data_IF_164953211285
#
_entry.id   IF_164953211285
#
_cell.length_a   1.000
_cell.length_b   1.000
_cell.length_c   1.000
_cell.angle_alpha   90.00
_cell.angle_beta   90.00
_cell.angle_gamma   90.00
#
_symmetry.space_group_name_H-M   'P 1'
#
loop_
_entity.id
_entity.type
_entity.pdbx_description
1 polymer ?
#
# COMPACT_ATOMS: atom_id res chain seq x y z
N UNK A 1 34.27 18.56 -35.75
CA UNK A 1 33.07 18.85 -34.84
C UNK A 1 32.99 17.97 -33.78
N UNK A 2 33.40 17.92 -32.49
CA UNK A 2 32.95 17.30 -31.90
C UNK A 2 32.02 17.24 -31.22
N UNK A 3 31.01 16.48 -31.24
CA UNK A 3 29.82 16.94 -30.33
C UNK A 3 29.92 16.34 -29.19
N UNK A 4 30.34 17.22 -28.16
CA UNK A 4 30.63 17.36 -26.62
C UNK A 4 29.21 17.07 -26.23
N UNK A 5 28.62 15.79 -25.78
CA UNK A 5 27.63 15.86 -24.64
C UNK A 5 27.36 16.81 -24.02
N UNK A 6 25.96 17.37 -24.09
CA UNK A 6 25.16 18.29 -23.53
C UNK A 6 25.19 17.81 -21.93
N UNK A 7 25.34 18.19 -20.98
CA UNK A 7 25.76 18.03 -19.44
C UNK A 7 24.19 18.02 -19.42
N UNK A 8 23.38 17.02 -18.61
CA UNK A 8 22.17 16.78 -18.34
C UNK A 8 22.26 18.14 -17.08
N UNK A 9 21.19 18.86 -17.77
CA UNK A 9 20.22 20.30 -16.92
C UNK A 9 20.32 20.19 -15.26
N UNK A 10 20.66 20.12 -14.49
CA UNK A 10 20.57 19.59 -12.52
C UNK A 10 19.44 20.12 -12.12
N UNK A 11 18.44 20.10 -12.53
CA UNK A 11 17.03 20.94 -11.75
C UNK A 11 17.31 20.23 -10.66
N UNK A 12 16.37 21.50 -9.66
CA UNK A 12 15.84 21.07 -8.34
C UNK A 12 14.51 20.21 -7.99
N UNK A 13 14.27 19.42 -6.81
CA UNK A 13 13.13 18.79 -7.09
C UNK A 13 12.22 19.92 -6.95
N UNK A 14 11.13 19.26 -6.87
CA UNK A 14 9.82 20.10 -6.99
C UNK A 14 8.97 20.60 -5.31
N UNK A 15 9.50 19.62 -4.78
CA UNK A 15 9.11 19.77 -3.17
C UNK A 15 9.87 21.04 -2.63
N UNK A 16 11.05 21.79 -3.27
CA UNK A 16 11.45 23.30 -3.26
C UNK A 16 10.95 24.35 -3.91
N UNK A 17 9.88 24.05 -4.71
CA UNK A 17 9.13 24.65 -5.33
C UNK A 17 7.60 24.00 -5.42
N UNK A 18 7.16 24.60 -4.02
CA UNK A 18 5.82 24.08 -3.58
C UNK A 18 5.07 25.53 -3.72
N UNK A 19 5.24 26.32 -4.41
CA UNK A 19 4.52 27.65 -4.71
C UNK A 19 2.85 27.25 -4.84
N UNK A 20 2.17 27.75 -4.93
CA UNK A 20 0.90 27.61 -4.99
C UNK A 20 0.30 26.08 -4.49
N UNK A 21 1.16 24.90 -4.31
CA UNK A 21 0.47 23.95 -3.29
C UNK A 21 0.09 24.53 -2.06
N UNK A 22 -1.28 23.85 -1.24
CA UNK A 22 -2.32 24.53 -0.19
C UNK A 22 -1.09 23.98 0.72
N UNK A 23 -1.07 24.90 2.03
CA UNK A 23 0.38 24.35 3.02
C UNK A 23 -0.19 22.80 3.85
N UNK A 24 -1.38 22.39 3.92
CA UNK A 24 -1.91 21.09 4.82
C UNK A 24 -1.28 20.08 3.07
N UNK A 25 -1.24 20.28 2.10
CA UNK A 25 -0.96 19.52 0.95
C UNK A 25 0.73 19.48 0.76
N UNK A 26 1.33 20.56 1.52
CA UNK A 26 3.30 20.50 1.73
C UNK A 26 3.47 19.19 2.13
N UNK A 27 4.46 18.35 1.72
CA UNK A 27 5.39 17.10 2.58
C UNK A 27 6.27 18.29 3.63
N UNK A 28 6.25 17.62 4.95
CA UNK A 28 7.03 17.91 5.84
C UNK A 28 8.69 18.42 5.50
N UNK A 29 8.77 18.69 6.20
CA UNK A 29 10.44 18.48 5.86
C UNK A 29 11.03 18.08 6.77
N UNK A 30 12.05 17.69 5.91
CA UNK A 30 13.11 16.76 6.23
C UNK A 30 13.66 16.51 7.65
N UNK A 31 14.00 18.04 8.36
CA UNK A 31 14.43 18.32 9.59
C UNK A 31 13.40 18.81 10.39
N UNK A 32 13.04 18.54 11.60
CA UNK A 32 12.01 19.01 12.26
C UNK A 32 13.05 19.22 13.96
N UNK A 33 12.97 20.23 14.57
CA UNK A 33 13.41 20.47 15.70
C UNK A 33 15.10 19.78 15.89
N UNK A 34 15.63 20.00 15.45
CA UNK A 34 16.88 20.03 15.06
C UNK A 34 17.53 18.56 14.90
N UNK A 35 16.40 17.37 14.52
CA UNK A 35 16.73 16.11 14.09
C UNK A 35 16.25 16.19 12.89
N UNK A 36 16.98 15.11 11.93
CA UNK A 36 16.97 14.88 10.84
C UNK A 36 16.40 13.49 10.35
N UNK A 37 15.31 13.43 9.86
CA UNK A 37 14.45 12.45 9.40
C UNK A 37 15.06 11.63 7.95
N UNK A 38 15.30 12.13 7.18
CA UNK A 38 15.63 11.20 5.86
C UNK A 38 17.25 11.49 5.60
N UNK A 39 17.92 10.17 4.87
CA UNK A 39 19.15 10.52 4.10
C UNK A 39 18.72 11.53 3.64
N UNK A 40 19.87 12.31 3.72
CA UNK A 40 20.35 13.67 3.07
C UNK A 40 21.95 13.38 2.39
N UNK A 41 21.96 14.23 0.93
CA UNK A 41 23.47 14.54 -0.10
C UNK A 41 24.23 15.10 1.41
N UNK A 42 23.55 16.14 2.23
CA UNK A 42 24.48 16.76 2.83
C UNK A 42 23.76 17.07 4.30
N UNK A 43 23.97 16.78 4.89
CA UNK A 43 23.97 16.40 6.29
C UNK A 43 23.57 18.09 6.91
N UNK A 44 24.61 18.66 7.51
CA UNK A 44 25.30 20.12 7.24
C UNK A 44 24.82 21.08 6.95
N UNK A 45 24.51 20.85 5.68
CA UNK A 45 23.91 22.07 4.67
C UNK A 45 22.63 21.85 5.07
N UNK A 46 21.94 20.93 5.58
CA UNK A 46 20.60 20.44 5.46
C UNK A 46 19.43 21.18 6.69
N UNK A 47 18.85 22.21 6.25
CA UNK A 47 18.09 23.19 6.86
C UNK A 47 16.64 22.85 6.86
N UNK A 48 16.13 21.31 6.43
CA UNK A 48 15.12 20.67 6.48
C UNK A 48 14.17 20.58 5.08
N UNK A 49 15.19 21.20 4.22
CA UNK A 49 15.16 20.73 2.75
C UNK A 49 16.45 21.04 2.12
N UNK A 50 17.57 20.58 1.93
CA UNK A 50 18.48 21.10 0.66
C UNK A 50 17.97 20.53 -0.19
N UNK A 51 17.98 21.76 -1.83
CA UNK A 51 17.25 21.18 -2.49
C UNK A 51 18.06 19.94 -3.34
N UNK A 52 17.38 18.97 -3.09
CA UNK A 52 17.81 17.78 -3.49
C UNK A 52 17.71 18.03 -4.54
N UNK A 53 18.72 17.39 -5.89
CA UNK A 53 18.51 17.46 -6.99
C UNK A 53 17.57 16.49 -7.87
N UNK A 54 17.00 17.05 -8.86
CA UNK A 54 15.86 15.86 -9.16
C UNK A 54 16.47 15.16 -9.78
N UNK A 55 16.10 13.72 -10.33
CA UNK A 55 16.67 12.61 -10.78
C UNK A 55 16.00 11.78 -11.81
N UNK A 56 14.76 12.08 -11.90
CA UNK A 56 13.55 11.27 -12.77
C UNK A 56 12.57 12.61 -12.42
N UNK A 57 12.52 13.10 -13.90
CA UNK A 57 11.49 14.51 -14.07
C UNK A 57 12.46 15.65 -13.38
N UNK A 58 11.05 16.15 -12.16
CA UNK A 58 11.19 17.18 -11.29
C UNK A 58 11.09 16.58 -10.21
N UNK A 59 11.23 15.10 -9.55
CA UNK A 59 11.48 14.53 -8.29
C UNK A 59 12.97 14.00 -8.00
N UNK A 60 13.35 14.24 -7.07
CA UNK A 60 14.27 13.45 -6.73
C UNK A 60 14.63 11.97 -6.34
N UNK A 61 15.37 10.95 -6.23
CA UNK A 61 14.83 9.75 -5.97
C UNK A 61 14.01 8.99 -4.96
N UNK A 62 14.49 9.94 -3.88
CA UNK A 62 13.12 8.89 -2.88
C UNK A 62 11.91 9.91 -2.77
N UNK A 63 11.48 11.15 -3.84
CA UNK A 63 10.28 11.69 -3.61
C UNK A 63 9.34 10.52 -4.92
N UNK A 64 10.11 10.47 -5.88
CA UNK A 64 9.88 9.04 -7.23
C UNK A 64 9.50 7.81 -6.57
N UNK A 65 10.33 7.11 -5.24
CA UNK A 65 10.20 5.98 -5.01
C UNK A 65 8.20 5.85 -4.19
N UNK A 66 8.78 7.26 -3.46
CA UNK A 66 7.21 7.13 -3.00
C UNK A 66 6.51 7.54 -3.43
N UNK A 67 6.51 8.31 -4.87
CA UNK A 67 5.03 7.96 -5.80
C UNK A 67 4.84 7.16 -6.54
N UNK A 68 5.68 6.42 -6.80
CA UNK A 68 5.67 5.10 -7.55
C UNK A 68 4.88 4.13 -6.51
N UNK A 69 5.32 3.90 -5.18
CA UNK A 69 4.61 3.14 -4.28
C UNK A 69 3.46 3.56 -3.68
N UNK A 70 2.67 4.80 -3.91
CA UNK A 70 1.86 5.35 -3.74
C UNK A 70 0.62 5.03 -5.18
N UNK A 71 0.89 4.81 -6.60
CA UNK A 71 0.43 4.70 -7.39
C UNK A 71 -0.04 3.09 -7.29
N UNK A 72 1.26 2.09 -6.89
CA UNK A 72 0.76 0.95 -6.63
C UNK A 72 -0.44 0.25 -6.11
N UNK A 73 -0.76 1.38 -4.95
CA UNK A 73 -1.80 1.07 -3.85
C UNK A 73 -2.96 1.65 -3.76
N UNK A 74 -3.18 2.88 -4.71
CA UNK A 74 -4.37 4.22 -4.63
C UNK A 74 -5.23 3.80 -4.66
N UNK A 75 -5.31 2.82 -6.03
CA UNK A 75 -6.47 2.63 -6.74
C UNK A 75 -7.55 1.57 -5.32
N UNK A 76 -7.00 0.71 -4.69
CA UNK A 76 -7.63 -0.46 -4.09
C UNK A 76 -7.48 0.76 -2.58
N UNK A 77 -7.22 1.76 -1.97
CA UNK A 77 -7.06 2.60 -1.10
C UNK A 77 -8.79 3.51 -1.45
N UNK A 78 -8.38 3.95 -3.06
CA UNK A 78 -10.06 4.73 -3.45
C UNK A 78 -11.24 4.11 -3.05
N UNK A 79 -11.21 2.45 -3.24
CA UNK A 79 -12.02 1.37 -3.85
C UNK A 79 -12.35 0.97 -2.13
N UNK A 80 -11.49 0.95 -0.69
CA UNK A 80 -11.80 0.91 0.28
C UNK A 80 -12.26 1.49 0.99
N UNK A 81 -12.17 3.20 0.70
CA UNK A 81 -12.82 4.37 1.22
C UNK A 81 -13.65 4.72 0.67
N UNK A 82 -14.13 4.02 0.10
CA UNK A 82 -15.81 3.99 -0.50
C UNK A 82 -16.73 2.83 -0.11
N UNK A 83 -15.87 1.92 0.48
CA UNK A 83 -16.45 0.99 0.59
C UNK A 83 -17.19 0.24 2.49
N UNK A 84 -16.23 1.77 3.35
CA UNK A 84 -16.16 1.05 4.39
C UNK A 84 -18.00 1.69 5.10
N UNK A 85 -18.96 2.94 4.18
CA UNK A 85 -20.10 3.45 4.94
C UNK A 85 -21.02 2.71 4.55
N UNK A 86 -21.00 1.37 3.60
CA UNK A 86 -21.91 1.08 3.04
C UNK A 86 -22.95 -0.08 3.90
N UNK A 87 -22.39 -0.18 5.05
CA UNK A 87 -23.06 -0.87 5.92
C UNK A 87 -24.65 -0.16 6.59
N UNK A 88 -24.77 1.25 6.46
CA UNK A 88 -24.94 2.18 7.44
C UNK A 88 -26.62 2.45 6.98
N UNK A 89 -26.82 1.86 6.12
CA UNK A 89 -28.26 2.42 5.77
C UNK A 89 -29.34 0.95 5.53
N UNK A 90 -29.81 0.36 6.38
CA UNK A 90 -30.78 -0.79 6.71
C UNK A 90 -32.01 -0.60 5.36
N UNK A 91 -31.57 -1.41 4.56
CA UNK A 91 -32.40 -1.38 3.21
C UNK A 91 -34.37 -1.32 4.09
N UNK A 92 -34.64 -0.17 4.73
CA UNK A 92 -36.47 -0.09 5.62
C UNK A 92 -36.19 1.31 6.51
N UNK A 93 -34.98 1.81 6.63
CA UNK A 93 -35.16 2.60 7.38
C UNK A 93 -35.52 4.17 6.56
N UNK A 94 -36.45 4.41 6.66
CA UNK A 94 -37.50 5.79 6.39
C UNK A 94 -36.33 6.89 6.95
N UNK A 95 -35.53 7.23 6.09
CA UNK A 95 -34.88 8.98 5.93
C UNK A 95 -36.23 10.31 6.12
N UNK A 96 -36.49 10.32 7.44
CA UNK A 96 -37.49 11.40 7.49
C UNK A 96 -36.74 12.90 6.40
N UNK A 97 -38.11 13.18 5.55
CA UNK A 97 -37.98 13.89 4.22
C UNK A 97 -38.24 15.26 4.47
N UNK A 98 -37.34 15.79 5.74
CA UNK A 98 -37.52 16.78 6.07
C UNK A 98 -36.50 18.11 4.90
N UNK A 99 -37.66 18.70 3.58
CA UNK A 99 -36.77 19.48 3.35
C UNK A 99 -35.41 20.27 3.04
N UNK A 100 -34.62 19.74 3.73
CA UNK A 100 -33.28 20.36 2.99
C UNK A 100 -32.63 19.06 3.02
N UNK A 101 -32.56 18.52 2.19
CA UNK A 101 -31.66 16.89 1.69
C UNK A 101 -30.06 17.92 1.30
N UNK A 102 -29.05 17.94 2.36
CA UNK A 102 -27.61 18.17 2.48
C UNK A 102 -27.58 16.54 2.72
N UNK A 103 -27.12 15.74 1.43
CA UNK A 103 -26.90 14.56 1.44
C UNK A 103 -25.47 14.57 2.25
N UNK A 104 -25.15 14.08 3.70
CA UNK A 104 -23.68 14.41 4.59
C UNK A 104 -22.80 12.98 3.71
N UNK A 105 -21.76 13.65 3.07
CA UNK A 105 -20.71 12.76 2.22
C UNK A 105 -20.11 12.61 3.69
N UNK A 106 -20.04 11.07 3.86
CA UNK A 106 -18.99 10.54 4.65
C UNK A 106 -17.22 10.79 4.36
N UNK A 107 -16.82 11.10 5.29
CA UNK A 107 -15.26 11.97 5.44
C UNK A 107 -14.00 11.03 4.87
N UNK A 108 -14.65 9.64 4.86
CA UNK A 108 -14.19 8.46 3.51
C UNK A 108 -14.35 8.76 2.36
N UNK A 109 -15.32 9.29 2.08
CA UNK A 109 -15.73 9.47 0.70
C UNK A 109 -15.26 10.41 0.14
N UNK A 110 -15.05 11.66 0.88
CA UNK A 110 -14.13 12.82 0.24
C UNK A 110 -12.99 12.70 0.81
N UNK A 111 -12.34 11.84 1.19
CA UNK A 111 -10.84 11.44 1.21
C UNK A 111 -10.50 10.81 0.07
N UNK A 112 -11.39 9.91 -0.59
CA UNK A 112 -11.00 9.18 -2.01
C UNK A 112 -10.92 9.62 -3.15
N UNK A 113 -12.19 11.57 -2.93
CA UNK A 113 -12.32 12.24 -3.55
C UNK A 113 -11.03 13.08 -3.76
N UNK A 114 -10.39 13.73 -3.03
CA UNK A 114 -9.38 14.14 -2.54
C UNK A 114 -7.86 13.27 -3.09
N UNK A 115 -7.77 11.79 -2.95
CA UNK A 115 -6.81 11.22 -3.78
C UNK A 115 -6.73 11.19 -5.37
N UNK A 116 -8.51 11.13 -5.68
CA UNK A 116 -9.10 11.36 -7.16
C UNK A 116 -8.11 12.79 -7.99
N UNK A 117 -8.83 13.96 -7.23
CA UNK A 117 -8.07 15.17 -7.57
C UNK A 117 -6.73 14.73 -7.60
N UNK A 118 -5.93 14.45 -6.41
CA UNK A 118 -4.48 14.41 -6.71
C UNK A 118 -4.04 13.66 -8.03
N UNK A 119 -4.72 12.75 -8.39
CA UNK A 119 -4.64 11.89 -9.52
C UNK A 119 -5.12 12.73 -11.03
N UNK A 120 -5.99 13.88 -10.51
CA UNK A 120 -6.31 14.36 -11.58
C UNK A 120 -7.54 14.34 -12.48
N UNK A 121 -8.11 13.39 -11.93
CA UNK A 121 -9.26 12.68 -12.31
C UNK A 121 -10.82 13.26 -11.54
N UNK A 122 -12.48 13.09 -11.84
CA UNK A 122 -13.19 13.54 -11.54
C UNK A 122 -13.75 13.09 -10.37
N UNK A 123 -14.04 13.14 -9.23
CA UNK A 123 -14.87 12.83 -7.93
C UNK A 123 -15.91 11.68 -8.31
N UNK A 124 -15.82 10.75 -7.56
CA UNK A 124 -16.71 9.69 -7.72
C UNK A 124 -18.24 9.64 -7.62
N UNK A 125 -19.23 9.99 -8.72
CA UNK A 125 -20.61 10.42 -8.25
C UNK A 125 -21.41 9.26 -7.02
N UNK A 126 -21.78 10.09 -6.44
CA UNK A 126 -22.45 9.48 -5.36
C UNK A 126 -23.87 8.36 -5.34
N UNK A 127 -23.81 8.01 -6.40
CA UNK A 127 -24.81 7.16 -6.93
C UNK A 127 -23.91 6.06 -7.90
N UNK A 128 -22.81 6.14 -7.84
CA UNK A 128 -22.18 5.20 -8.52
C UNK A 128 -21.81 3.79 -7.53
N UNK A 129 -21.94 2.70 -8.01
CA UNK A 129 -21.66 1.44 -7.47
C UNK A 129 -20.45 1.05 -7.12
N UNK A 130 -19.73 0.02 -6.25
CA UNK A 130 -18.68 -0.12 -6.29
C UNK A 130 -17.74 -0.60 -7.34
N UNK A 131 -18.26 -1.23 -8.43
CA UNK A 131 -17.82 -1.58 -9.54
C UNK A 131 -17.50 -0.30 -10.30
N UNK A 132 -18.31 0.43 -10.71
CA UNK A 132 -18.30 1.97 -11.25
C UNK A 132 -17.17 2.50 -10.46
N UNK A 133 -17.01 2.61 -9.34
CA UNK A 133 -16.06 3.13 -8.30
C UNK A 133 -14.83 2.81 -8.77
N UNK A 134 -14.72 1.55 -8.61
CA UNK A 134 -13.43 0.69 -8.73
C UNK A 134 -12.78 1.35 -10.28
N UNK A 135 -13.71 0.88 -11.45
CA UNK A 135 -13.72 1.51 -12.45
C UNK A 135 -12.92 2.57 -12.76
N UNK A 136 -13.43 4.02 -11.99
CA UNK A 136 -13.16 5.23 -12.69
C UNK A 136 -11.60 5.43 -11.60
N UNK A 137 -11.41 4.68 -10.45
CA UNK A 137 -10.28 5.00 -9.61
C UNK A 137 -8.97 4.08 -10.71
N UNK A 138 -9.26 2.78 -11.13
CA UNK A 138 -8.38 2.19 -12.28
C UNK A 138 -8.06 3.15 -13.76
N UNK A 139 -9.10 3.41 -13.98
CA UNK A 139 -8.70 5.00 -15.06
C UNK A 139 -7.87 5.90 -14.90
N UNK A 140 -8.01 6.27 -13.47
CA UNK A 140 -7.53 7.20 -12.68
C UNK A 140 -5.74 7.09 -12.67
N UNK A 141 -5.55 5.69 -12.31
CA UNK A 141 -4.24 5.35 -12.18
C UNK A 141 -4.07 5.06 -13.59
N UNK A 142 -4.16 4.40 -14.37
CA UNK A 142 -4.01 4.25 -15.89
C UNK A 142 -3.69 5.02 -16.22
N UNK A 143 -3.98 6.43 -16.27
CA UNK A 143 -3.97 7.82 -16.68
C UNK A 143 -1.85 8.12 -16.38
N UNK A 144 -1.93 7.48 -15.53
CA UNK A 144 -0.50 7.68 -14.85
C UNK A 144 0.73 6.84 -15.18
N UNK A 145 0.06 5.94 -16.09
CA UNK A 145 0.84 4.50 -17.01
C UNK A 145 2.47 5.29 -17.29
N UNK A 146 2.81 6.35 -17.41
CA UNK A 146 3.99 7.26 -18.06
C UNK A 146 4.55 7.94 -16.86
N UNK A 147 4.64 7.34 -15.05
CA UNK A 147 5.09 7.96 -14.82
C UNK A 147 6.24 9.16 -14.88
N UNK A 148 7.26 9.23 -15.52
CA UNK A 148 8.19 9.65 -16.04
C UNK A 148 8.04 11.10 -16.91
N UNK A 149 7.06 10.96 -17.94
CA UNK A 149 6.43 12.14 -18.46
C UNK A 149 5.73 13.09 -17.44
N UNK A 150 4.60 12.53 -16.89
CA UNK A 150 3.90 13.41 -15.73
C UNK A 150 5.07 14.05 -14.80
N UNK A 151 5.98 13.83 -14.08
CA UNK A 151 6.25 14.01 -13.60
C UNK A 151 7.59 14.88 -14.09
N UNK A 152 7.84 15.06 -15.28
CA UNK A 152 8.70 15.53 -16.17
C UNK A 152 7.86 17.38 -16.08
N UNK A 153 6.76 17.76 -15.98
CA UNK A 153 6.03 19.14 -16.03
C UNK A 153 5.72 19.54 -14.26
N UNK A 154 5.88 20.34 -14.19
CA UNK A 154 6.12 20.91 -12.98
C UNK A 154 4.25 20.78 -11.97
N UNK A 155 3.64 21.04 -13.44
CA UNK A 155 2.11 20.50 -12.62
C UNK A 155 2.25 18.89 -11.93
N UNK A 156 2.60 18.40 -12.70
CA UNK A 156 2.72 16.70 -12.65
C UNK A 156 3.42 16.66 -11.58
N UNK A 157 4.21 16.95 -11.35
CA UNK A 157 5.02 16.73 -9.87
C UNK A 157 4.81 17.37 -8.80
N UNK A 158 4.08 18.29 -8.83
CA UNK A 158 3.24 18.81 -7.56
C UNK A 158 2.47 18.29 -7.43
N UNK A 159 1.52 17.70 -8.12
CA UNK A 159 0.22 16.71 -7.89
C UNK A 159 1.06 15.27 -7.48
N UNK A 160 1.97 14.67 -7.87
CA UNK A 160 2.39 13.27 -6.98
C UNK A 160 2.72 14.03 -5.87
N UNK A 161 3.64 14.86 -5.49
CA UNK A 161 3.90 15.28 -3.63
C UNK A 161 2.68 15.08 -3.33
N UNK A 162 1.44 15.75 -3.30
CA UNK A 162 0.03 15.95 -3.00
C UNK A 162 -1.06 14.43 -2.43
N UNK A 163 -0.43 13.74 -3.92
CA UNK A 163 -1.35 12.66 -3.92
C UNK A 163 -0.29 11.77 -2.82
N UNK A 164 0.82 11.39 -2.68
CA UNK A 164 2.05 10.98 -1.39
C UNK A 164 1.07 11.21 -0.03
N UNK A 165 1.13 12.96 -0.12
CA UNK A 165 0.66 13.48 1.08
C UNK A 165 -0.60 13.08 1.99
N UNK A 166 -1.91 13.12 0.80
CA UNK A 166 -3.32 12.69 0.96
C UNK A 166 -3.40 11.31 1.63
N UNK A 167 -2.45 11.03 0.59
CA UNK A 167 -2.68 8.89 0.85
C UNK A 167 -2.02 8.75 2.00
N UNK A 168 -0.99 9.39 2.45
CA UNK A 168 -0.58 8.41 4.03
C UNK A 168 -1.48 9.46 5.11
N UNK A 169 -2.18 10.91 4.69
CA UNK A 169 -2.92 11.15 5.88
C UNK A 169 -4.44 9.91 5.66
N UNK A 170 -5.00 9.63 4.66
CA UNK A 170 -5.91 8.61 4.46
C UNK A 170 -5.86 7.52 5.17
N UNK A 171 -4.61 6.98 4.86
CA UNK A 171 -3.94 5.60 5.41
C UNK A 171 -3.86 5.61 7.41
N UNK A 172 -3.44 6.99 7.51
CA UNK A 172 -3.51 7.03 9.09
C UNK A 172 -4.76 7.18 10.01
N UNK A 173 -5.80 8.14 8.84
CA UNK A 173 -7.23 7.91 9.63
C UNK A 173 -8.08 6.64 9.29
N UNK A 174 -8.04 5.96 8.31
CA UNK A 174 -8.29 4.99 8.16
C UNK A 174 -7.61 3.80 7.51
N UNK A 175 -7.00 3.12 8.38
CA UNK A 175 -6.14 2.72 7.76
C UNK A 175 -6.70 0.95 7.38
N UNK A 176 -6.04 0.78 6.22
CA UNK A 176 -6.67 -0.46 5.42
C UNK A 176 -6.56 -1.47 6.56
N UNK A 177 -8.06 -1.96 7.25
CA UNK A 177 -7.97 -3.02 7.34
C UNK A 177 -7.31 -4.80 6.77
N UNK A 178 -7.30 -4.75 5.33
CA UNK A 178 -6.58 -5.58 4.46
C UNK A 178 -5.03 -5.78 4.70
N UNK A 179 -4.51 -4.55 5.31
CA UNK A 179 -3.25 -3.94 5.40
C UNK A 179 -2.95 -4.60 7.01
N UNK A 180 -3.42 -5.06 7.54
CA UNK A 180 -3.46 -5.73 9.02
C UNK A 180 -3.26 -7.25 8.92
N UNK A 181 -3.82 -7.39 7.94
CA UNK A 181 -3.61 -9.27 7.65
C UNK A 181 -3.12 -9.17 5.98
N UNK A 182 -2.30 -9.37 5.14
CA UNK A 182 -1.64 -9.84 4.28
C UNK A 182 -1.64 -11.14 4.17
N UNK A 183 -2.22 -11.60 3.10
CA UNK A 183 -1.90 -13.65 2.94
C UNK A 183 -0.69 -13.88 2.52
N UNK A 184 0.14 -14.51 3.18
CA UNK A 184 1.59 -15.32 2.66
C UNK A 184 1.36 -15.53 1.43
N UNK A 185 1.24 -15.36 -0.16
CA UNK A 185 1.25 -16.75 -1.02
C UNK A 185 2.21 -17.78 -1.44
N UNK A 186 1.38 -18.67 -2.17
CA UNK A 186 1.91 -19.82 -2.39
C UNK A 186 2.76 -20.46 -0.70
N UNK A 187 2.36 -19.97 0.03
CA UNK A 187 2.86 -21.09 1.46
C UNK A 187 1.85 -21.50 2.07
N UNK A 188 2.04 -23.04 2.59
CA UNK A 188 1.17 -23.60 3.43
C UNK A 188 1.48 -23.61 4.75
N UNK A 189 0.98 -23.73 5.49
CA UNK A 189 0.93 -23.95 6.88
C UNK A 189 1.95 -24.66 7.68
N UNK A 190 2.58 -24.81 7.92
CA UNK A 190 3.90 -25.83 8.03
C UNK A 190 2.82 -27.03 9.41
N UNK A 191 2.26 -26.28 10.12
CA UNK A 191 1.35 -27.21 10.94
C UNK A 191 -0.03 -27.74 10.32
N UNK A 192 -0.18 -27.73 9.37
CA UNK A 192 -2.09 -27.61 8.86
C UNK A 192 -1.84 -27.82 7.60
N UNK A 193 -1.03 -27.61 6.66
CA UNK A 193 -0.96 -27.57 5.62
C UNK A 193 -1.78 -26.79 4.34
N UNK A 194 -2.69 -26.07 5.11
CA UNK A 194 -3.82 -24.75 4.63
C UNK A 194 -3.12 -23.56 4.19
N UNK A 195 -4.00 -23.30 2.77
CA UNK A 195 -3.09 -21.96 2.25
C UNK A 195 -3.84 -20.55 2.94
N UNK A 196 -3.62 -20.56 4.09
CA UNK A 196 -4.69 -19.84 5.30
C UNK A 196 -3.16 -19.02 5.99
N UNK A 197 -1.66 -18.73 5.55
CA UNK A 197 -0.89 -17.82 6.39
C UNK A 197 -1.24 -16.39 5.66
N UNK A 198 -1.49 -15.99 6.73
CA UNK A 198 -1.47 -13.92 7.03
C UNK A 198 -0.28 -13.65 7.75
N UNK A 199 -0.02 -12.36 7.56
CA UNK A 199 1.15 -11.64 8.08
C UNK A 199 0.03 -10.34 8.73
N UNK A 200 -0.03 -10.45 9.70
CA UNK A 200 -0.05 -9.87 10.62
C UNK A 200 0.42 -8.34 10.93
N UNK A 201 -0.03 -7.19 10.10
CA UNK A 201 0.85 -6.12 10.53
C UNK A 201 0.41 -5.54 12.51
N UNK A 202 1.97 -4.89 13.00
CA UNK A 202 2.28 -4.51 14.05
C UNK A 202 0.45 -3.71 14.34
N UNK A 203 0.17 -3.65 15.47
CA UNK A 203 -0.80 -3.14 15.94
C UNK A 203 -0.77 -1.73 16.93
N UNK A 204 0.54 -1.60 17.48
CA UNK A 204 1.32 -0.60 17.70
C UNK A 204 2.81 -0.58 17.53
N UNK A 205 3.13 0.68 17.58
CA UNK A 205 4.84 0.82 17.32
C UNK A 205 5.68 0.14 18.49
N UNK A 206 6.24 -0.87 17.42
CA UNK A 206 7.54 -1.75 18.40
C UNK A 206 7.00 -3.01 18.59
N UNK A 207 5.24 -3.59 17.90
CA UNK A 207 4.81 -5.01 18.00
C UNK A 207 6.01 -5.25 16.85
N UNK A 208 5.81 -6.88 16.99
CA UNK A 208 6.30 -7.89 16.39
C UNK A 208 5.80 -7.84 15.24
N UNK A 209 6.20 -8.18 13.40
CA UNK A 209 5.41 -8.06 12.60
C UNK A 209 5.10 -10.05 12.95
N UNK A 210 3.92 -10.47 12.98
CA UNK A 210 3.48 -11.73 13.23
C UNK A 210 2.71 -13.15 11.98
N UNK A 211 3.22 -13.80 11.79
CA UNK A 211 3.00 -14.85 10.45
C UNK A 211 1.86 -15.56 11.33
N UNK A 212 0.38 -15.54 10.83
CA UNK A 212 -0.06 -16.79 11.87
C UNK A 212 -1.54 -17.36 10.64
N UNK A 213 -1.63 -18.91 11.38
CA UNK A 213 -2.92 -19.59 10.37
C UNK A 213 -4.20 -19.21 10.67
N UNK A 214 -4.93 -18.84 9.51
CA UNK A 214 -6.06 -17.80 10.05
C UNK A 214 -7.35 -19.71 10.02
N UNK A 215 -6.48 -20.67 9.92
CA UNK A 215 -7.17 -22.27 9.80
C UNK A 215 -8.28 -22.02 11.23
N UNK A 216 -8.08 -20.73 12.13
CA UNK A 216 -8.63 -21.53 13.38
C UNK A 216 -9.73 -20.02 13.39
N UNK A 217 -9.50 -18.67 12.65
CA UNK A 217 -10.21 -17.45 12.60
C UNK A 217 -11.39 -17.61 11.54
N UNK A 218 -11.38 -18.01 10.15
CA UNK A 218 -12.11 -17.86 9.18
C UNK A 218 -13.45 -18.76 8.77
N UNK A 219 -13.91 -19.16 10.09
CA UNK A 219 -15.18 -19.71 10.12
C UNK A 219 -15.97 -18.57 10.46
N UNK A 220 -16.64 -17.83 9.32
CA UNK A 220 -17.55 -16.22 9.44
C UNK A 220 -18.79 -17.05 10.64
N UNK A 221 -19.16 -16.68 11.28
CA UNK A 221 -20.40 -16.81 12.36
C UNK A 221 -21.56 -16.42 11.41
N UNK A 222 -21.80 -17.30 10.46
CA UNK A 222 -22.55 -17.09 9.51
C UNK A 222 -24.15 -17.60 10.90
N UNK A 223 -24.69 -16.55 11.23
CA UNK A 223 -26.11 -16.31 11.55
C UNK A 223 -26.84 -18.01 11.54
N UNK A 224 -26.50 -19.14 12.68
CA UNK A 224 -26.77 -20.44 12.21
C UNK A 224 -27.71 -20.97 11.21
N UNK A 225 -27.44 -21.39 9.78
CA UNK A 225 -28.53 -22.04 8.90
C UNK A 225 -29.11 -23.13 10.10
N UNK A 226 -30.69 -22.11 10.07
CA UNK A 226 -31.64 -23.34 10.97
C UNK A 226 -31.32 -24.88 9.73
N UNK A 227 -31.54 -26.04 10.17
CA UNK A 227 -31.79 -27.42 9.37
C UNK A 227 -33.48 -26.96 9.11
N UNK A 228 -33.87 -27.45 7.97
CA UNK A 228 -35.33 -28.13 7.53
C UNK A 228 -36.34 -28.04 8.84
N UNK A 229 -35.66 -28.29 9.78
CA UNK A 229 -36.73 -28.48 10.87
C UNK A 229 -36.69 -27.13 11.84
N UNK A 230 -35.74 -26.22 11.88
CA UNK A 230 -35.51 -25.25 12.13
C UNK A 230 -35.00 -25.12 13.86
N UNK A 231 -34.04 -25.86 13.73
CA UNK A 231 -33.47 -26.10 15.09
C UNK A 231 -32.04 -26.20 14.89
N UNK A 232 -31.23 -25.44 15.93
CA UNK A 232 -29.93 -25.28 15.33
C UNK A 232 -29.19 -25.82 16.47
N UNK A 233 -28.99 -27.03 14.95
CA UNK A 233 -27.78 -28.02 15.50
C UNK A 233 -26.49 -27.50 15.60
N UNK A 234 -26.12 -28.00 16.75
CA UNK A 234 -24.66 -27.34 17.71
C UNK A 234 -23.51 -28.45 16.48
N UNK A 235 -23.14 -27.57 15.21
CA UNK A 235 -22.05 -28.18 14.90
C UNK A 235 -21.12 -28.63 15.23
N UNK A 236 -20.82 -29.84 16.04
CA UNK A 236 -19.59 -30.95 16.35
C UNK A 236 -19.04 -31.39 15.34
N UNK A 237 -18.63 -30.26 14.45
CA UNK A 237 -16.88 -30.80 13.62
C UNK A 237 -16.26 -29.62 14.05
N UNK A 238 -15.75 -29.50 15.13
CA UNK A 238 -14.22 -29.32 15.63
C UNK A 238 -13.12 -29.44 15.03
N UNK A 239 -12.88 -28.92 13.69
CA UNK A 239 -11.64 -29.30 13.16
C UNK A 239 -10.55 -28.22 13.95
N UNK A 240 -9.43 -29.34 14.55
CA UNK A 240 -8.67 -28.38 15.55
C UNK A 240 -8.30 -27.32 14.79
N UNK A 241 -8.17 -26.51 15.50
CA UNK A 241 -8.17 -24.77 15.66
C UNK A 241 -6.37 -24.89 15.43
N UNK A 242 -5.60 -24.48 14.39
CA UNK A 242 -4.32 -24.27 13.82
C UNK A 242 -3.83 -22.97 14.68
N UNK A 243 -3.12 -22.91 15.90
CA UNK A 243 -2.52 -21.99 16.70
C UNK A 243 -1.32 -21.63 16.01
N UNK A 244 -0.65 -22.27 14.98
CA UNK A 244 0.65 -22.14 14.67
C UNK A 244 0.65 -20.05 14.36
N UNK A 245 1.65 -20.00 14.42
CA UNK A 245 2.27 -18.23 14.28
C UNK A 245 3.60 -18.07 14.63
N UNK A 246 4.58 -17.70 13.70
CA UNK A 246 5.77 -17.04 13.90
C UNK A 246 6.00 -15.92 13.79
N UNK A 247 7.01 -14.94 14.60
CA UNK A 247 7.66 -13.95 13.65
C UNK A 247 8.12 -13.55 12.83
N UNK A 248 7.97 -12.93 11.98
CA UNK A 248 8.39 -12.54 10.90
C UNK A 248 9.29 -12.57 10.38
N UNK A 249 10.51 -12.22 11.22
CA UNK A 249 12.00 -11.97 11.02
C UNK A 249 12.39 -13.65 11.11
N UNK A 250 12.01 -14.36 11.87
CA UNK A 250 12.08 -16.02 12.12
C UNK A 250 11.41 -16.07 10.27
N UNK A 251 10.18 -16.02 10.05
CA UNK A 251 9.73 -16.57 9.13
C UNK A 251 10.54 -16.44 7.78
N UNK A 252 10.93 -15.03 8.06
CA UNK A 252 11.18 -14.89 6.55
C UNK A 252 13.14 -15.35 6.35
N UNK A 253 13.52 -15.78 7.40
CA UNK A 253 14.73 -16.67 7.96
C UNK A 253 14.89 -18.12 7.63
N UNK A 254 13.47 -18.17 7.78
CA UNK A 254 13.48 -19.66 7.45
C UNK A 254 12.96 -20.18 6.08
N UNK A 255 11.70 -19.38 5.91
CA UNK A 255 11.07 -19.47 4.49
C UNK A 255 11.71 -19.05 3.42
N UNK A 256 12.26 -17.80 3.67
CA UNK A 256 12.30 -16.64 2.79
C UNK A 256 13.30 -17.11 1.27
N UNK A 257 14.06 -18.49 1.62
CA UNK A 257 15.22 -19.19 0.48
C UNK A 257 14.13 -19.88 -0.12
N UNK A 258 13.13 -20.10 0.13
CA UNK A 258 12.09 -21.16 0.20
C UNK A 258 11.10 -20.65 -0.96
N UNK A 259 10.65 -19.56 -0.75
CA UNK A 259 9.98 -18.36 -1.28
C UNK A 259 10.49 -18.30 -2.65
N UNK A 260 11.91 -17.84 -2.72
CA UNK A 260 12.46 -17.16 -3.75
C UNK A 260 12.85 -18.17 -4.79
N UNK A 261 12.87 -19.53 -4.03
CA UNK A 261 13.11 -20.91 -5.16
C UNK A 261 11.82 -20.72 -5.77
N UNK A 262 10.87 -21.09 -5.19
CA UNK A 262 9.43 -20.89 -5.99
C UNK A 262 8.96 -20.14 -6.65
N UNK A 263 9.28 -18.86 -6.39
CA UNK A 263 8.92 -17.70 -7.58
C UNK A 263 10.13 -18.05 -8.47
N UNK A 264 11.21 -18.57 -8.76
CA UNK A 264 12.32 -18.52 -9.58
C UNK A 264 11.90 -19.77 -10.47
N UNK A 265 11.16 -20.92 -9.86
CA UNK A 265 10.42 -21.78 -10.08
C UNK A 265 9.22 -21.53 -11.22
N UNK A 266 8.41 -20.76 -10.70
CA UNK A 266 7.14 -20.46 -11.32
C UNK A 266 7.80 -19.42 -12.61
N UNK A 267 8.60 -18.42 -12.34
CA UNK A 267 9.14 -17.61 -13.78
C UNK A 267 9.87 -18.30 -14.52
N UNK A 268 10.20 -19.58 -14.35
CA UNK A 268 10.92 -20.36 -15.76
C UNK A 268 9.76 -21.08 -16.05
N UNK A 269 8.90 -21.68 -15.49
CA UNK A 269 7.26 -22.61 -15.98
C UNK A 269 6.54 -21.24 -16.88
N UNK A 270 6.83 -20.31 -16.35
CA UNK A 270 6.13 -18.91 -17.22
C UNK A 270 6.93 -18.64 -18.57
N UNK A 271 8.38 -19.29 -18.76
CA UNK A 271 8.65 -18.50 -19.69
C UNK A 271 9.50 -17.30 -19.85
N UNK A 272 9.08 -16.53 -18.17
CA UNK A 272 9.52 -15.01 -17.59
C UNK A 272 11.22 -15.04 -17.90
N UNK A 273 11.34 -13.69 -18.19
CA UNK A 273 13.14 -13.28 -17.99
C UNK A 273 12.78 -13.65 -16.27
N UNK A 274 14.27 -13.83 -16.00
CA UNK A 274 14.94 -13.95 -14.31
C UNK A 274 14.61 -12.65 -13.71
N UNK A 275 13.32 -12.56 -12.71
CA UNK A 275 12.92 -11.23 -12.12
C UNK A 275 14.73 -11.07 -11.49
N UNK A 276 14.80 -9.54 -10.90
CA UNK A 276 15.47 -8.97 -9.87
C UNK A 276 15.21 -9.89 -8.49
N UNK A 277 16.03 -10.62 -7.97
CA UNK A 277 16.00 -11.69 -6.84
C UNK A 277 15.52 -10.69 -6.09
N UNK A 278 14.11 -11.05 -5.59
CA UNK A 278 13.47 -10.99 -4.38
C UNK A 278 14.18 -11.80 -3.19
N UNK A 279 14.97 -10.52 -2.26
CA UNK A 279 15.66 -10.73 -1.06
C UNK A 279 14.70 -10.54 0.07
N UNK A 280 14.19 -11.38 0.43
CA UNK A 280 13.60 -11.63 2.09
C UNK A 280 14.98 -11.52 2.97
N UNK A 281 15.76 -10.89 3.19
CA UNK A 281 17.00 -9.93 3.87
C UNK A 281 15.95 -9.71 5.50
N UNK A 282 15.96 -10.75 6.24
CA UNK A 282 15.82 -10.65 7.42
C UNK A 282 17.60 -10.74 8.44
N UNK A 283 18.27 -10.14 7.75
CA UNK A 283 19.82 -10.04 8.42
C UNK A 283 20.42 -8.76 7.85
N UNK A 284 19.55 -7.39 8.05
CA UNK A 284 20.03 -6.30 9.25
C UNK A 284 19.76 -6.92 9.96
N UNK A 285 21.14 -7.10 10.95
CA UNK A 285 20.86 -7.28 12.31
C UNK A 285 20.51 -6.05 12.76
N UNK A 286 19.61 -5.96 14.15
CA UNK A 286 19.64 -5.03 15.19
C UNK A 286 20.86 -3.83 15.51
N UNK A 287 21.87 -3.88 14.85
CA UNK A 287 22.52 -3.21 14.63
C UNK A 287 21.48 -1.83 13.74
N UNK A 288 21.35 -1.12 14.72
CA UNK A 288 21.58 0.15 14.73
C UNK A 288 23.22 0.88 14.43
N UNK A 289 23.68 1.08 13.03
CA UNK A 289 24.85 1.37 12.47
C UNK A 289 25.50 1.56 13.86
N UNK A 290 26.82 1.41 13.94
CA UNK A 290 27.73 2.12 15.03
C UNK A 290 27.64 3.40 14.74
N UNK A 291 27.39 4.17 13.38
CA UNK A 291 26.87 5.67 12.97
C UNK A 291 25.34 6.11 13.84
N UNK A 292 24.54 5.32 13.62
CA UNK A 292 23.32 5.78 14.52
C UNK A 292 24.05 6.06 15.83
N UNK A 293 24.27 7.14 16.24
CA UNK A 293 24.57 7.77 17.37
C UNK A 293 23.02 8.57 18.01
N UNK A 294 22.08 8.45 17.10
CA UNK A 294 20.78 9.32 17.31
C UNK A 294 20.05 8.64 18.42
N UNK A 295 20.70 8.33 20.03
CA UNK A 295 19.45 8.31 20.75
C UNK A 295 18.26 9.21 20.31
N UNK A 296 18.02 10.02 19.81
CA UNK A 296 16.90 11.31 19.71
C UNK A 296 15.58 10.83 18.44
N UNK A 297 15.44 9.88 18.61
CA UNK A 297 14.27 9.32 18.01
C UNK A 297 13.56 9.34 18.93
N UNK A 298 13.04 11.07 19.54
CA UNK A 298 11.52 10.45 20.08
C UNK A 298 10.28 10.09 19.13
N UNK A 299 9.49 10.37 20.01
CA UNK A 299 8.06 10.55 19.18
C UNK A 299 7.86 10.79 17.84
N UNK A 300 8.72 11.54 17.05
CA UNK A 300 8.73 11.88 15.83
C UNK A 300 8.89 10.88 14.80
N UNK A 301 9.16 9.74 15.19
CA UNK A 301 9.43 8.58 14.18
C UNK A 301 8.40 7.44 13.81
N UNK A 302 6.88 8.18 14.23
CA UNK A 302 5.75 7.62 14.79
C UNK A 302 4.87 7.83 13.61
N UNK A 303 5.37 7.66 12.51
CA UNK A 303 4.08 7.79 11.38
C UNK A 303 5.00 7.46 10.24
N UNK A 304 4.00 7.34 8.99
CA UNK A 304 4.15 6.75 7.37
C UNK A 304 5.34 8.62 6.77
N UNK A 305 5.58 9.52 7.88
CA UNK A 305 6.20 10.46 7.02
C UNK A 305 7.72 10.23 7.18
N UNK A 306 8.17 9.30 8.11
CA UNK A 306 9.51 9.39 7.98
C UNK A 306 10.10 8.35 6.93
N UNK A 307 11.33 9.42 6.70
CA UNK A 307 12.41 9.36 5.54
C UNK A 307 13.34 8.23 5.72
N UNK A 308 13.06 7.44 6.36
CA UNK A 308 14.17 6.31 7.32
C UNK A 308 13.88 5.20 5.99
N UNK A 309 15.01 4.83 5.82
CA UNK A 309 15.16 3.90 4.26
C UNK A 309 14.72 2.13 5.08
N UNK A 310 14.68 1.93 6.76
CA UNK A 310 14.17 1.31 7.51
C UNK A 310 12.62 1.41 7.02
N UNK A 311 11.50 2.00 6.69
CA UNK A 311 10.47 2.01 6.67
C UNK A 311 9.63 1.79 5.38
N UNK A 312 10.80 2.43 4.42
CA UNK A 312 10.29 2.16 2.54
C UNK A 312 10.85 1.08 1.74
N UNK A 313 12.23 0.67 2.83
CA UNK A 313 12.44 -0.65 2.26
C UNK A 313 11.59 -1.80 2.90
N UNK A 314 11.11 -2.16 3.75
CA UNK A 314 10.47 -3.17 4.69
C UNK A 314 8.93 -3.09 3.96
N UNK A 315 8.23 -2.02 3.40
CA UNK A 315 7.01 -2.18 2.95
C UNK A 315 7.32 -2.69 0.97
N UNK A 316 7.98 -3.60 0.50
CA UNK A 316 7.56 -4.30 -0.59
C UNK A 316 6.71 -4.62 -0.27
N UNK A 317 5.49 -3.88 -1.40
CA UNK A 317 4.37 -4.80 -2.03
C UNK A 317 4.41 -5.39 -2.58
N UNK A 318 4.39 -6.80 -1.66
CA UNK A 318 4.06 -8.36 -2.28
C UNK A 318 3.01 -8.15 -2.81
N UNK A 319 2.13 -7.89 -4.22
CA UNK A 319 1.29 -7.25 -5.48
C UNK A 319 -0.12 -6.87 -5.22
N UNK A 320 -0.39 -6.27 -5.96
CA UNK A 320 -1.86 -5.63 -6.40
C UNK A 320 -2.14 -6.83 -6.86
N UNK A 321 -3.87 -6.61 -6.16
CA UNK A 321 -4.55 -8.05 -7.08
C UNK A 321 -4.80 -8.39 -8.25
N UNK A 322 -4.93 -7.19 -9.30
CA UNK A 322 -4.67 -6.86 -10.95
C UNK A 322 -3.86 -8.06 -11.34
N UNK A 323 -2.62 -8.02 -10.87
CA UNK A 323 -1.45 -8.77 -11.30
C UNK A 323 -1.85 -10.19 -11.14
N UNK A 324 -2.41 -10.59 -10.14
CA UNK A 324 -3.00 -12.02 -10.19
C UNK A 324 -4.17 -12.85 -10.50
N UNK A 325 -5.11 -11.65 -10.65
CA UNK A 325 -6.28 -11.68 -11.82
C UNK A 325 -5.78 -12.13 -13.19
N UNK A 326 -4.89 -10.78 -13.84
CA UNK A 326 -4.48 -11.55 -14.80
C UNK A 326 -3.47 -12.39 -15.05
N UNK A 327 -2.43 -12.30 -14.17
CA UNK A 327 -1.66 -14.00 -14.16
C UNK A 327 -2.81 -15.34 -14.43
N UNK A 328 -3.95 -15.27 -13.54
CA UNK A 328 -4.73 -16.58 -13.24
C UNK A 328 -5.38 -16.39 -14.54
N UNK A 329 -5.75 -15.58 -15.18
CA UNK A 329 -6.50 -15.42 -16.63
C UNK A 329 -5.48 -15.69 -17.72
N UNK A 330 -4.32 -15.19 -17.35
CA UNK A 330 -3.00 -15.85 -18.48
C UNK A 330 -2.69 -17.58 -18.46
N UNK A 331 -3.15 -17.89 -17.34
CA UNK A 331 -2.90 -19.40 -17.15
C UNK A 331 -3.97 -20.40 -17.16
N UNK A 332 -5.02 -19.66 -17.08
CA UNK A 332 -6.35 -20.38 -17.64
C UNK A 332 -6.47 -20.69 -19.09
N UNK A 333 -5.91 -19.07 -19.50
CA UNK A 333 -6.37 -19.39 -21.29
C UNK A 333 -4.98 -20.28 -22.14
N UNK A 334 -3.85 -20.42 -21.09
CA UNK A 334 -2.76 -21.58 -22.09
C UNK A 334 -3.30 -22.64 -21.43
N UNK A 335 -4.00 -23.24 -20.53
CA UNK A 335 -4.57 -23.99 -20.34
C UNK A 335 -5.93 -24.55 -20.81
N UNK A 336 -6.27 -23.46 -21.68
CA UNK A 336 -7.56 -23.94 -22.02
C UNK A 336 -8.76 -24.35 -21.61
N UNK A 337 -9.10 -24.08 -20.58
CA UNK A 337 -9.88 -23.77 -19.29
C UNK A 337 -10.25 -22.28 -19.34
N UNK A 338 -11.89 -22.76 -19.25
CA UNK A 338 -12.58 -21.34 -18.88
C UNK A 338 -13.08 -21.11 -17.45
N UNK A 339 -12.17 -19.81 -17.30
CA UNK A 339 -11.78 -18.84 -16.17
C UNK A 339 -13.40 -18.65 -15.92
N UNK A 340 -13.78 -19.18 -14.59
CA UNK A 340 -15.06 -18.69 -14.14
C UNK A 340 -14.47 -18.05 -12.90
N UNK A 341 -13.75 -17.14 -12.84
CA UNK A 341 -12.97 -16.11 -11.70
C UNK A 341 -13.90 -14.81 -12.09
#
# INVERSE_FOLDING_TARGET
>A
MSDEPLEPEVHDCITNDLARVNRVDRPAPCRRRDAHWASCEDEDACRGCVPRSATRGLLCAVCWRKVADALARVEDLIVHLRSIEKDAQAVGERVQTTMQKRLVVPDSWLAADDLLDALGASPIPSTASIDEAFAIAADAVDAWADLEAIVSTREGAKRAVVLVKRMNLALRRWPDSEAHYRHVPHMLCPSCSQRTLWRRAPLELGDDLIVECSGSHLMYDEPGSRDWNGEVTRWKLGYPYCEWRMDWDEFARVYGPIFAAVIEAEDRAAGRKKRPRIVLEGETPRRASAECTAGDHGNGCLGLECGCDCHLTRTYSLWSPKQSVDTLRAIAAAEGRKSHV
#
